data_IF_268878450842
#
_entry.id   IF_268878450842
#
_cell.length_a   1.000
_cell.length_b   1.000
_cell.length_c   1.000
_cell.angle_alpha   90.00
_cell.angle_beta   90.00
_cell.angle_gamma   90.00
#
_symmetry.space_group_name_H-M   'P 1'
#
loop_
_entity.id
_entity.type
_entity.pdbx_description
1 polymer ?
#
# COMPACT_ATOMS: atom_id res chain seq x y z
N UNK A 1 20.73 -11.22 17.47
CA UNK A 1 19.19 -11.26 17.55
C UNK A 1 18.67 -12.59 16.74
N UNK A 2 18.26 -13.50 17.54
CA UNK A 2 17.74 -14.82 16.06
C UNK A 2 16.69 -13.87 15.59
N UNK A 3 16.72 -13.96 14.34
CA UNK A 3 15.33 -13.69 13.26
C UNK A 3 14.10 -14.10 13.80
N UNK A 4 13.81 -15.39 14.34
CA UNK A 4 12.51 -15.82 14.69
C UNK A 4 12.24 -14.81 16.09
N UNK A 5 12.88 -14.67 17.33
CA UNK A 5 12.51 -13.79 17.86
C UNK A 5 11.99 -12.24 17.28
N UNK A 6 12.79 -11.49 16.23
CA UNK A 6 12.29 -10.33 15.78
C UNK A 6 11.37 -10.71 15.21
N UNK A 7 11.38 -11.45 14.27
CA UNK A 7 9.31 -11.67 13.81
C UNK A 7 8.45 -11.93 14.55
N UNK A 8 8.52 -12.92 15.65
CA UNK A 8 7.70 -12.68 16.68
C UNK A 8 7.17 -11.22 17.36
N UNK A 9 8.59 -10.26 17.58
CA UNK A 9 8.16 -9.19 18.29
C UNK A 9 7.65 -8.25 17.47
N UNK A 10 7.88 -8.46 15.94
CA UNK A 10 7.33 -7.32 14.71
C UNK A 10 5.76 -7.88 14.65
N UNK A 11 5.28 -9.52 15.05
CA UNK A 11 4.27 -9.52 14.18
C UNK A 11 3.43 -9.54 15.94
N UNK A 12 3.41 -9.27 17.65
CA UNK A 12 3.19 -9.27 18.32
C UNK A 12 2.98 -7.44 18.32
N UNK A 13 3.26 -6.52 18.11
CA UNK A 13 3.49 -5.57 17.49
C UNK A 13 2.50 -5.14 16.70
N UNK A 14 2.20 -5.52 15.48
CA UNK A 14 1.59 -4.99 14.59
C UNK A 14 0.10 -5.46 15.66
N UNK A 15 -0.28 -7.13 15.44
CA UNK A 15 -1.56 -7.05 16.13
C UNK A 15 -1.69 -5.85 17.55
N UNK A 16 -0.69 -5.29 18.30
CA UNK A 16 -1.17 -4.44 19.59
C UNK A 16 -1.40 -3.23 18.57
N UNK A 17 -0.65 -2.48 17.95
CA UNK A 17 -1.07 -1.42 16.78
C UNK A 17 -2.22 -1.59 16.28
N UNK A 18 -2.86 -2.99 15.89
CA UNK A 18 -3.99 -2.98 15.04
C UNK A 18 -5.27 -3.10 16.00
N UNK A 19 -4.86 -3.36 17.36
CA UNK A 19 -6.46 -3.15 18.09
C UNK A 19 -6.13 -1.83 19.18
N UNK A 20 -5.43 -1.03 19.35
CA UNK A 20 -4.94 -0.08 20.21
C UNK A 20 -5.43 1.09 19.01
N UNK A 21 -4.37 1.23 18.86
CA UNK A 21 -4.04 2.83 17.63
C UNK A 21 -4.80 2.42 16.36
N UNK A 22 -5.60 1.02 15.89
CA UNK A 22 -6.41 1.02 15.01
C UNK A 22 -7.74 1.34 14.87
N UNK A 23 -8.15 1.09 16.03
CA UNK A 23 -9.89 1.28 16.87
C UNK A 23 -9.50 3.19 17.21
N UNK A 24 -8.49 3.23 17.78
CA UNK A 24 -8.82 5.23 17.77
C UNK A 24 -8.89 5.71 16.60
N UNK A 25 -7.94 5.43 15.64
CA UNK A 25 -7.70 5.90 13.98
C UNK A 25 -9.20 5.57 13.70
N UNK A 26 -9.77 4.25 13.75
CA UNK A 26 -11.25 4.96 12.97
C UNK A 26 -12.28 4.80 13.53
N UNK A 27 -12.40 5.14 15.32
CA UNK A 27 -13.35 5.75 16.22
C UNK A 27 -13.64 7.16 15.84
N UNK A 28 -11.81 7.60 15.62
CA UNK A 28 -12.02 8.73 16.45
C UNK A 28 -11.72 10.13 15.08
N UNK A 29 -10.93 9.25 14.42
CA UNK A 29 -10.49 10.06 13.10
C UNK A 29 -11.57 10.14 12.15
N UNK A 30 -11.64 8.55 11.58
CA UNK A 30 -12.32 8.36 10.59
C UNK A 30 -13.62 8.21 10.53
N UNK A 31 -14.45 7.59 11.50
CA UNK A 31 -15.64 7.34 12.53
C UNK A 31 -15.91 6.54 10.73
N UNK A 32 -15.52 5.54 10.58
CA UNK A 32 -16.59 4.59 9.91
C UNK A 32 -18.04 3.86 10.16
N UNK A 33 -18.57 3.67 9.38
CA UNK A 33 -20.14 3.92 9.49
C UNK A 33 -20.18 2.30 8.61
N UNK A 34 -20.46 1.39 9.28
CA UNK A 34 -20.35 -0.34 8.83
C UNK A 34 -21.88 -0.46 8.24
N UNK A 35 -22.73 0.30 8.54
CA UNK A 35 -24.51 0.33 8.18
C UNK A 35 -24.46 1.34 6.42
N UNK A 36 -23.44 2.02 6.58
CA UNK A 36 -23.41 3.09 5.36
C UNK A 36 -23.41 2.05 4.16
N UNK A 37 -23.78 2.30 2.84
CA UNK A 37 -24.04 1.52 2.10
C UNK A 37 -22.53 2.02 1.01
N UNK A 38 -21.64 1.10 0.53
CA UNK A 38 -20.93 1.04 -0.31
C UNK A 38 -20.96 1.42 -2.03
N UNK A 39 -20.67 2.69 -2.81
CA UNK A 39 -20.63 2.78 -3.51
C UNK A 39 -20.67 1.79 -4.91
N UNK A 40 -20.08 0.68 -4.64
CA UNK A 40 -20.35 -0.67 -4.94
C UNK A 40 -21.82 -1.29 -5.47
N UNK A 41 -22.27 -1.08 -4.37
CA UNK A 41 -23.76 -1.64 -4.00
C UNK A 41 -24.70 -0.59 -4.66
N UNK A 42 -24.62 0.75 -4.15
CA UNK A 42 -25.32 1.71 -4.56
C UNK A 42 -25.81 1.98 -6.07
N UNK A 43 -24.49 1.99 -6.74
CA UNK A 43 -24.48 2.09 -8.28
C UNK A 43 -24.13 1.05 -9.20
N UNK A 44 -24.59 -0.45 -8.63
CA UNK A 44 -24.69 -1.51 -9.36
C UNK A 44 -24.98 -1.53 -10.26
N UNK A 45 -24.17 -1.52 -11.32
CA UNK A 45 -24.53 -1.67 -12.89
C UNK A 45 -23.84 -2.75 -13.65
N UNK A 46 -23.13 -3.45 -12.92
CA UNK A 46 -22.64 -4.75 -13.80
C UNK A 46 -21.23 -4.25 -14.57
N UNK A 47 -20.86 -3.28 -14.87
CA UNK A 47 -20.01 -2.95 -15.25
C UNK A 47 -18.56 -2.42 -14.82
N UNK A 48 -19.10 -0.90 -14.12
CA UNK A 48 -17.96 0.05 -13.59
C UNK A 48 -18.46 -0.39 -11.83
N UNK A 49 -19.52 -0.42 -11.70
CA UNK A 49 -19.70 -0.60 -9.93
C UNK A 49 -20.47 -2.02 -9.67
N UNK A 50 -19.32 -3.24 -9.31
CA UNK A 50 -19.08 -4.65 -8.76
C UNK A 50 -18.97 -4.98 -7.37
N UNK A 51 -20.08 -5.44 -6.46
CA UNK A 51 -19.66 -5.76 -5.33
C UNK A 51 -18.94 -7.04 -5.32
N UNK A 52 -18.09 -6.95 -4.91
CA UNK A 52 -16.50 -8.23 -4.52
C UNK A 52 -16.90 -8.49 -3.13
N UNK A 53 -16.21 -10.11 -2.98
CA UNK A 53 -16.09 -10.64 -1.67
C UNK A 53 -15.44 -9.64 -1.15
N UNK A 54 -15.04 -10.20 0.18
CA UNK A 54 -14.26 -10.03 1.18
C UNK A 54 -12.48 -10.64 0.90
N UNK A 55 -12.52 -11.76 0.49
CA UNK A 55 -11.61 -12.43 0.19
C UNK A 55 -10.87 -11.44 -1.00
N UNK A 56 -11.60 -11.66 -2.46
CA UNK A 56 -11.69 -10.65 -3.41
C UNK A 56 -10.43 -9.22 -3.37
N UNK A 57 -11.22 -8.76 -2.31
CA UNK A 57 -10.70 -7.40 -2.51
C UNK A 57 -9.72 -7.87 -1.40
N UNK A 58 -9.47 -8.18 -0.07
CA UNK A 58 -8.49 -8.18 0.71
C UNK A 58 -7.08 -8.75 0.02
N UNK A 59 -7.27 -10.10 -1.63
CA UNK A 59 -5.80 -10.77 -2.12
C UNK A 59 -5.68 -9.48 -2.75
N UNK A 60 -6.68 -8.65 -3.64
CA UNK A 60 -5.84 -7.88 -4.81
C UNK A 60 -5.36 -6.38 -3.23
N UNK A 61 -5.88 -5.86 -2.90
CA UNK A 61 -5.06 -4.76 -1.82
C UNK A 61 -3.39 -5.42 -1.28
N UNK A 62 -3.76 -6.66 -1.42
CA UNK A 62 -2.67 -7.60 -0.55
C UNK A 62 -1.88 -7.09 -1.41
N UNK A 63 -2.09 -7.82 -2.65
CA UNK A 63 -0.99 -8.10 -4.11
C UNK A 63 -0.58 -6.64 -4.35
N UNK A 64 -1.56 -5.14 -4.19
CA UNK A 64 -1.27 -4.03 -4.59
C UNK A 64 0.03 -3.10 -3.41
N UNK A 65 -0.23 -3.53 -1.87
CA UNK A 65 0.73 -2.97 -1.22
C UNK A 65 2.04 -4.04 -0.88
N UNK A 66 1.99 -5.53 -1.30
CA UNK A 66 3.09 -6.63 -1.48
C UNK A 66 3.68 -6.50 -2.49
N UNK A 67 4.15 -5.29 -3.14
CA UNK A 67 4.97 -5.08 -4.59
C UNK A 67 6.35 -5.34 -4.35
N UNK A 68 7.50 -4.95 -4.90
CA UNK A 68 8.50 -4.86 -4.98
C UNK A 68 9.40 -4.28 -4.25
N UNK A 69 8.27 -2.69 -4.05
CA UNK A 69 8.80 -1.82 -2.90
C UNK A 69 9.48 -1.85 -1.66
N UNK A 70 8.36 -2.39 -0.87
CA UNK A 70 8.63 -2.75 0.35
C UNK A 70 9.75 -4.15 0.53
N UNK A 71 9.74 -5.24 -0.62
CA UNK A 71 10.58 -6.33 -0.31
C UNK A 71 12.36 -5.40 -0.29
N UNK A 72 12.48 -4.49 -1.73
CA UNK A 72 13.32 -4.45 -2.20
C UNK A 72 14.22 -2.91 -1.33
N UNK A 73 12.90 -2.23 -0.53
CA UNK A 73 13.63 -1.51 0.47
C UNK A 73 13.60 -1.63 1.69
N UNK A 74 13.35 -2.63 1.97
CA UNK A 74 13.46 -3.45 3.49
C UNK A 74 14.91 -4.20 3.19
N UNK A 75 15.28 -4.50 1.94
CA UNK A 75 17.08 -5.21 1.44
C UNK A 75 17.71 -4.26 1.82
N UNK A 76 17.37 -3.06 1.07
CA UNK A 76 18.57 -2.11 0.97
C UNK A 76 18.22 -0.84 2.80
N UNK A 77 17.32 -1.03 3.18
CA UNK A 77 17.54 -0.56 4.48
C UNK A 77 18.81 -1.09 5.29
N UNK A 78 18.35 -2.33 5.27
CA UNK A 78 19.52 -3.49 6.12
C UNK A 78 20.58 -3.03 6.00
N UNK A 79 21.24 -2.60 4.35
CA UNK A 79 22.60 -1.82 4.36
C UNK A 79 23.35 -0.87 5.47
N UNK A 80 22.12 -0.07 5.52
CA UNK A 80 22.06 1.03 6.67
C UNK A 80 22.06 0.73 8.28
N UNK A 81 21.78 -0.77 8.44
CA UNK A 81 22.10 -1.14 9.80
C UNK A 81 20.85 -1.63 10.29
N UNK A 82 20.79 -2.87 10.77
CA UNK A 82 19.62 -3.91 10.86
C UNK A 82 18.89 -3.21 12.13
N UNK A 83 19.33 -2.42 13.20
CA UNK A 83 18.41 -1.65 14.05
C UNK A 83 17.50 -0.77 13.54
N UNK A 84 18.19 0.21 12.38
CA UNK A 84 17.48 1.36 12.24
C UNK A 84 16.46 0.98 11.36
N UNK A 85 17.01 0.21 10.75
CA UNK A 85 16.04 -0.74 9.34
C UNK A 85 14.45 -1.29 10.25
N UNK A 86 14.80 -2.13 11.05
CA UNK A 86 13.89 -2.89 11.85
C UNK A 86 13.31 -1.82 12.49
N UNK A 87 13.49 -0.71 13.79
CA UNK A 87 12.90 0.04 13.85
C UNK A 87 11.86 1.03 13.12
N UNK A 88 12.10 1.22 11.74
CA UNK A 88 11.94 2.29 10.52
C UNK A 88 10.78 1.15 10.56
N UNK A 89 10.75 0.16 10.13
CA UNK A 89 9.47 -0.67 9.48
C UNK A 89 8.62 -1.30 10.75
N UNK A 90 9.25 -1.02 11.91
CA UNK A 90 8.08 -1.32 13.16
C UNK A 90 7.33 0.30 13.57
N UNK A 91 7.56 0.99 13.01
CA UNK A 91 7.06 2.28 13.57
C UNK A 91 6.49 3.27 12.43
N UNK A 92 7.35 3.24 11.07
CA UNK A 92 6.23 3.67 9.60
C UNK A 92 5.66 2.94 9.26
N UNK A 93 5.59 1.85 9.25
CA UNK A 93 4.05 0.75 8.99
C UNK A 93 3.13 1.16 10.28
N UNK A 94 3.40 0.86 11.50
CA UNK A 94 2.51 1.15 12.59
C UNK A 94 1.93 2.67 12.72
N UNK A 95 2.54 3.30 12.36
CA UNK A 95 1.76 5.19 12.84
C UNK A 95 1.92 5.66 11.15
N UNK A 96 2.30 5.25 10.11
CA UNK A 96 2.11 6.01 9.11
C UNK A 96 1.72 4.93 7.78
N UNK A 97 2.12 3.74 7.53
CA UNK A 97 1.79 2.75 6.53
C UNK A 97 -0.01 2.44 5.95
N UNK A 98 -0.42 1.99 7.45
CA UNK A 98 -1.74 1.10 7.01
C UNK A 98 -2.91 2.74 7.45
N UNK A 99 -2.35 4.02 7.95
CA UNK A 99 -3.11 4.85 8.46
C UNK A 99 -3.27 5.62 7.02
N UNK A 100 -2.39 5.83 6.57
CA UNK A 100 -2.47 6.14 4.75
C UNK A 100 -3.68 5.37 3.98
N UNK A 101 -3.12 4.28 3.87
CA UNK A 101 -3.96 3.13 2.27
C UNK A 101 -5.21 3.20 3.18
N UNK A 102 -5.75 3.44 4.86
CA UNK A 102 -6.55 3.57 5.15
C UNK A 102 -7.85 4.21 4.98
N UNK A 103 -7.23 5.71 5.27
CA UNK A 103 -7.66 6.68 5.51
C UNK A 103 -7.96 6.89 3.78
N UNK A 104 -7.31 7.09 2.71
CA UNK A 104 -7.17 6.77 0.96
C UNK A 104 -8.64 6.73 0.91
N UNK A 105 -8.70 4.77 1.39
CA UNK A 105 -9.38 4.45 0.92
C UNK A 105 -11.14 4.38 1.47
N UNK A 106 -11.01 5.40 2.49
CA UNK A 106 -12.08 5.43 3.22
C UNK A 106 -12.19 6.95 2.53
N UNK A 107 -11.81 7.94 2.72
CA UNK A 107 -12.30 8.95 1.40
C UNK A 107 -12.88 8.60 0.07
N UNK A 108 -12.18 7.85 -0.34
CA UNK A 108 -12.28 7.13 -1.58
C UNK A 108 -13.95 6.73 -1.88
N UNK A 109 -14.14 6.40 -0.84
CA UNK A 109 -15.50 5.05 -0.41
C UNK A 109 -16.40 6.64 -0.37
N UNK A 110 -16.35 7.57 0.31
CA UNK A 110 -16.98 8.38 1.05
C UNK A 110 -17.55 9.22 -0.24
N UNK A 111 -16.66 9.59 -1.24
CA UNK A 111 -16.62 10.13 -2.53
C UNK A 111 -16.76 9.40 -3.60
N UNK A 112 -17.91 8.59 -3.37
CA UNK A 112 -18.25 7.49 -4.56
C UNK A 112 -17.32 6.85 -5.38
N UNK A 113 -16.31 6.58 -4.53
CA UNK A 113 -15.20 5.56 -5.39
C UNK A 113 -14.07 6.41 -5.93
N UNK A 114 -14.38 7.64 -6.09
CA UNK A 114 -13.35 9.02 -6.77
C UNK A 114 -12.14 8.20 -7.25
N UNK A 115 -11.38 8.46 -8.12
CA UNK A 115 -9.95 8.05 -7.98
C UNK A 115 -9.42 9.28 -7.24
N UNK A 116 -7.84 9.04 -7.28
CA UNK A 116 -6.51 10.22 -6.46
C UNK A 116 -7.29 11.43 -7.12
N UNK A 117 -7.07 11.21 -8.61
CA UNK A 117 -6.87 12.72 -9.47
C UNK A 117 -8.71 13.07 -9.71
N UNK A 118 -9.68 12.35 -9.11
CA UNK A 118 -11.33 13.11 -8.92
C UNK A 118 -10.95 13.41 -7.96
N UNK A 119 -10.67 12.87 -6.57
CA UNK A 119 -10.45 13.65 -5.29
C UNK A 119 -9.94 14.97 -5.15
N UNK A 120 -8.77 14.91 -5.76
CA UNK A 120 -7.88 16.16 -5.46
C UNK A 120 -8.64 17.10 -6.51
N UNK A 121 -9.64 17.10 -7.52
CA UNK A 121 -10.39 18.20 -8.27
C UNK A 121 -10.95 18.46 -7.51
N UNK A 122 -12.14 17.52 -6.56
CA UNK A 122 -13.33 18.12 -5.66
C UNK A 122 -12.63 18.65 -4.30
N UNK A 123 -11.94 18.20 -3.60
CA UNK A 123 -11.31 18.22 -2.34
C UNK A 123 -10.33 19.61 -2.60
N UNK A 124 -9.47 19.82 -3.48
CA UNK A 124 -8.54 20.52 -3.93
C UNK A 124 -8.43 22.03 -5.09
N UNK A 125 -8.83 21.51 -5.87
CA UNK A 125 -9.09 22.59 -6.94
C UNK A 125 -8.82 21.55 -8.30
N UNK A 126 -9.28 22.44 -9.60
CA UNK A 126 -8.63 21.92 -11.42
C UNK A 126 -7.50 21.80 -11.52
N UNK A 127 -6.64 23.04 -10.97
CA UNK A 127 -5.14 23.36 -11.11
C UNK A 127 -4.37 21.99 -10.04
N UNK A 128 -4.71 21.50 -8.87
CA UNK A 128 -4.76 20.90 -8.03
C UNK A 128 -4.81 19.23 -8.61
N UNK A 129 -5.79 19.08 -9.19
CA UNK A 129 -5.96 17.62 -10.26
C UNK A 129 -5.20 17.40 -11.14
N UNK A 130 -4.59 18.71 -11.67
CA UNK A 130 -3.33 18.57 -12.92
C UNK A 130 -1.96 18.38 -12.62
N UNK A 131 -1.61 18.99 -11.27
CA UNK A 131 -0.10 18.76 -10.39
C UNK A 131 -0.71 17.33 -10.08
N UNK A 132 -1.45 16.75 -9.54
CA UNK A 132 -0.94 15.59 -8.80
C UNK A 132 -1.27 14.34 -9.87
N UNK A 133 -2.36 14.83 -10.98
CA UNK A 133 -1.76 13.75 -12.10
C UNK A 133 -0.68 13.66 -12.90
N UNK A 134 -0.05 14.97 -13.05
CA UNK A 134 1.53 15.15 -13.57
C UNK A 134 2.25 14.11 -12.61
N UNK A 135 2.46 14.41 -10.79
CA UNK A 135 2.97 13.58 -10.47
C UNK A 135 3.29 12.21 -10.02
N UNK A 136 1.99 11.97 -10.03
CA UNK A 136 1.50 10.33 -10.51
C UNK A 136 2.13 9.95 -11.76
N UNK A 137 2.12 10.35 -12.75
CA UNK A 137 2.79 10.10 -14.20
C UNK A 137 4.10 9.80 -14.09
N UNK A 138 4.47 11.01 -13.49
CA UNK A 138 6.23 10.55 -12.83
C UNK A 138 6.57 9.74 -12.05
N UNK A 139 5.89 9.62 -11.12
CA UNK A 139 6.14 8.12 -9.89
C UNK A 139 5.99 6.76 -10.70
N UNK A 140 4.42 7.06 -11.55
CA UNK A 140 4.82 5.76 -12.27
C UNK A 140 5.90 5.20 -13.12
N UNK A 141 6.22 6.06 -13.80
CA UNK A 141 7.28 6.13 -14.57
C UNK A 141 8.70 5.58 -14.26
N UNK A 142 8.56 6.51 -13.11
CA UNK A 142 10.25 6.23 -12.29
C UNK A 142 9.89 4.69 -11.59
N UNK A 143 8.76 4.41 -11.40
CA UNK A 143 8.64 2.84 -10.56
C UNK A 143 8.90 1.91 -11.96
N UNK A 144 8.11 2.19 -12.98
CA UNK A 144 8.70 1.02 -14.09
C UNK A 144 9.87 1.10 -14.04
N UNK A 145 10.69 1.91 -14.20
CA UNK A 145 12.25 2.00 -14.79
C UNK A 145 12.79 1.43 -13.45
N UNK A 146 12.58 1.49 -12.42
CA UNK A 146 13.42 0.87 -11.24
C UNK A 146 12.99 -0.86 -11.32
N UNK A 147 11.65 -0.95 -11.55
CA UNK A 147 11.01 -2.84 -11.88
C UNK A 147 11.87 -3.31 -12.60
N UNK A 148 11.83 -2.74 -13.86
CA UNK A 148 12.64 -3.21 -15.66
C UNK A 148 14.38 -3.11 -14.68
N UNK A 149 14.82 -2.13 -14.19
CA UNK A 149 16.44 -2.51 -13.44
C UNK A 149 16.55 -3.29 -12.85
N UNK A 150 15.78 -3.75 -11.52
CA UNK A 150 15.99 -5.05 -10.77
C UNK A 150 15.60 -6.13 -11.74
N UNK A 151 14.68 -6.07 -12.68
CA UNK A 151 14.47 -7.69 -13.50
C UNK A 151 15.58 -7.98 -14.15
N UNK A 152 16.02 -6.84 -14.79
CA UNK A 152 17.10 -6.89 -16.05
C UNK A 152 18.44 -7.22 -14.79
N UNK A 153 18.63 -6.86 -13.85
CA UNK A 153 19.62 -7.30 -13.02
C UNK A 153 19.31 -8.88 -12.54
N UNK A 154 18.52 -9.04 -12.20
CA UNK A 154 18.15 -10.58 -11.89
C UNK A 154 18.05 -11.51 -12.94
N UNK A 155 17.98 -11.22 -14.24
CA UNK A 155 18.23 -12.21 -15.34
C UNK A 155 19.44 -11.93 -16.13
N UNK A 156 20.02 -11.24 -15.90
CA UNK A 156 21.40 -10.49 -16.45
C UNK A 156 22.42 -11.43 -15.43
N UNK A 157 22.23 -11.90 -14.17
CA UNK A 157 23.18 -12.60 -13.24
C UNK A 157 23.27 -13.92 -13.84
N UNK A 158 23.98 -14.88 -13.86
CA UNK A 158 24.37 -15.99 -14.41
C UNK A 158 23.92 -17.13 -12.81
N UNK A 159 24.02 -16.54 -11.55
CA UNK A 159 23.86 -17.15 -10.44
C UNK A 159 22.84 -17.22 -10.29
N UNK A 160 22.14 -16.34 -10.96
CA UNK A 160 20.29 -16.19 -10.31
C UNK A 160 19.65 -17.48 -10.59
N UNK A 161 18.55 -17.86 -10.05
CA UNK A 161 17.87 -19.25 -10.10
C UNK A 161 17.22 -18.82 -11.69
N UNK A 162 16.67 -17.52 -12.34
CA UNK A 162 16.34 -17.23 -12.99
C UNK A 162 17.25 -17.22 -14.10
N UNK A 163 18.45 -16.94 -14.03
CA UNK A 163 19.58 -16.66 -14.83
C UNK A 163 20.01 -17.73 -15.48
N UNK A 164 20.32 -19.11 -14.59
CA UNK A 164 20.28 -20.40 -15.19
C UNK A 164 19.23 -20.70 -16.21
N UNK A 165 17.97 -20.40 -16.01
CA UNK A 165 16.95 -21.22 -17.31
C UNK A 165 17.05 -20.34 -18.35
N UNK A 166 17.90 -18.96 -18.52
CA UNK A 166 18.02 -18.58 -19.84
C UNK A 166 19.19 -18.38 -20.22
N UNK A 167 20.39 -18.66 -19.74
CA UNK A 167 21.77 -19.04 -20.16
C UNK A 167 22.24 -20.77 -20.27
#
# INVERSE_FOLDING_TARGET
MNSLVALILAVVWAIIIYRTYGRYVDRKIVQSDPDKTTPAVMYMDGVDFMPSSKNVLFGFQFKSICGLGPIVGAIIAVHWGWIPAFLYLLLGVALLGWVHDYTSAQVSIRKEGMSLGGMSYTLISPRGRTLVSVFIYFNLMFSFGAFAVFIAGTLSNPTAPLGILIW
#
